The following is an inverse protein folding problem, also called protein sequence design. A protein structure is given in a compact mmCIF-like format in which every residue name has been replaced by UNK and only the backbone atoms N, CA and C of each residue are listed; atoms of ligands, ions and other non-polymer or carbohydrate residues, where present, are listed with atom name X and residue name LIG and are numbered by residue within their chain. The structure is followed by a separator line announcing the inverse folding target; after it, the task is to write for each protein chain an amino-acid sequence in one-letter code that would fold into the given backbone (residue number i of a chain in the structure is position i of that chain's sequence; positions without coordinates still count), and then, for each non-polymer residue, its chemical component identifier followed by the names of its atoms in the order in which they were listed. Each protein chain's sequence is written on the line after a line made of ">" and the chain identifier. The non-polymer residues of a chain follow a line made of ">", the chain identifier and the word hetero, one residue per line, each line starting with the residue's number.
data_IF_457147777829
#
_entry.id   IF_457147777829
#
_cell.length_a   1.000
_cell.length_b   1.000
_cell.length_c   1.000
_cell.angle_alpha   90.00
_cell.angle_beta   90.00
_cell.angle_gamma   90.00
#
_symmetry.space_group_name_H-M   'P 1'
#
loop_
_entity.id
_entity.type
_entity.pdbx_description
1 polymer ?
#
# COMPACT_ATOMS: atom_id res chain seq x y z
N UNK A 1 2.67 -6.72 0.10
CA UNK A 1 2.60 -5.61 0.99
C UNK A 1 4.55 -5.31 0.97
N UNK A 2 5.52 -6.22 0.22
CA UNK A 2 7.02 -5.74 0.47
C UNK A 2 7.24 -4.72 -0.90
N UNK A 3 6.18 -5.21 -1.48
CA UNK A 3 6.11 -3.96 -3.29
C UNK A 3 6.44 -2.54 -2.92
N UNK A 4 5.44 -2.61 -1.77
CA UNK A 4 4.75 -0.94 -1.52
C UNK A 4 5.81 -1.13 0.43
N UNK A 5 7.05 -1.28 0.07
CA UNK A 5 8.25 -0.87 1.28
C UNK A 5 9.04 -0.49 0.92
N UNK A 6 9.51 1.07 1.52
CA UNK A 6 10.85 0.88 1.30
C UNK A 6 12.33 -0.29 1.69
N UNK A 7 12.65 -0.11 1.30
CA UNK A 7 14.76 -1.15 1.56
C UNK A 7 13.80 -2.72 1.78
N UNK A 8 13.12 -3.19 1.05
CA UNK A 8 12.59 -4.72 0.97
C UNK A 8 13.83 -5.40 -0.17
N UNK A 9 14.10 -6.66 0.62
CA UNK A 9 14.81 -7.65 -0.43
C UNK A 9 14.00 -9.04 0.07
N UNK A 10 14.46 -9.67 -0.63
CA UNK A 10 13.93 -11.33 -0.68
C UNK A 10 15.51 -12.22 -0.15
N UNK A 11 15.14 -12.27 1.41
CA UNK A 11 16.06 -13.30 1.60
C UNK A 11 16.61 -14.88 1.25
N UNK A 12 15.64 -15.21 0.46
CA UNK A 12 15.96 -16.50 -0.48
C UNK A 12 15.57 -16.42 -1.73
N UNK A 13 16.06 -17.42 -2.59
CA UNK A 13 15.72 -17.47 -4.45
C UNK A 13 14.09 -17.78 -4.95
N UNK A 14 13.41 -16.88 -5.02
CA UNK A 14 11.63 -17.42 -5.02
C UNK A 14 11.40 -18.63 -6.31
N UNK A 15 12.43 -18.62 -7.18
CA UNK A 15 12.52 -19.40 -7.80
C UNK A 15 12.72 -21.17 -7.46
N UNK A 16 13.05 -21.18 -6.48
CA UNK A 16 13.46 -22.07 -5.63
C UNK A 16 12.54 -23.01 -4.94
N UNK A 17 11.58 -22.47 -4.34
CA UNK A 17 10.81 -22.65 -3.53
C UNK A 17 9.26 -22.24 -3.16
N UNK A 18 9.08 -21.42 -4.60
CA UNK A 18 7.74 -20.91 -5.08
C UNK A 18 7.21 -21.61 -6.39
N UNK A 19 5.76 -22.23 -6.29
CA UNK A 19 5.21 -22.67 -7.30
C UNK A 19 4.75 -21.46 -8.28
N UNK A 20 4.78 -22.05 -9.81
CA UNK A 20 4.66 -21.50 -10.76
C UNK A 20 3.88 -20.39 -10.50
N UNK A 21 2.77 -20.42 -10.28
CA UNK A 21 1.99 -19.29 -9.98
C UNK A 21 2.29 -18.22 -9.17
N UNK A 22 2.78 -18.56 -7.68
CA UNK A 22 3.37 -17.66 -6.64
C UNK A 22 4.27 -16.74 -7.10
N UNK A 23 5.19 -17.49 -8.24
CA UNK A 23 6.43 -17.20 -8.72
C UNK A 23 6.21 -15.94 -9.94
N UNK A 24 4.98 -16.17 -10.52
CA UNK A 24 5.01 -15.19 -11.22
C UNK A 24 4.13 -14.21 -10.68
N UNK A 25 3.38 -13.90 -9.25
CA UNK A 25 2.89 -13.15 -8.83
C UNK A 25 4.07 -12.67 -7.79
N UNK A 26 4.90 -13.48 -7.67
CA UNK A 26 6.38 -12.67 -7.08
C UNK A 26 7.16 -11.15 -8.24
N UNK A 27 7.31 -11.81 -9.11
CA UNK A 27 7.75 -11.37 -10.35
C UNK A 27 6.92 -10.16 -10.96
N UNK A 28 5.89 -10.29 -11.07
CA UNK A 28 4.82 -9.21 -10.86
C UNK A 28 4.81 -7.83 -9.88
N UNK A 29 5.16 -8.30 -8.39
CA UNK A 29 5.13 -7.37 -7.33
C UNK A 29 6.75 -6.81 -7.42
N UNK A 30 7.44 -7.73 -7.45
CA UNK A 30 9.11 -7.16 -7.57
C UNK A 30 9.08 -5.96 -8.97
N UNK A 31 8.07 -6.11 -10.08
CA UNK A 31 8.22 -5.28 -11.21
C UNK A 31 7.58 -4.19 -10.67
N UNK A 32 6.75 -4.20 -10.08
CA UNK A 32 5.97 -3.09 -9.17
C UNK A 32 6.41 -2.43 -8.19
N UNK A 33 7.49 -3.04 -7.35
CA UNK A 33 8.45 -2.44 -6.51
C UNK A 33 9.30 -0.92 -7.59
N UNK A 34 9.90 -1.90 -8.62
CA UNK A 34 11.03 -1.42 -9.28
C UNK A 34 10.50 -0.14 -9.89
N UNK A 35 9.21 -0.36 -10.36
CA UNK A 35 8.46 0.95 -11.04
C UNK A 35 8.08 1.78 -10.28
N UNK A 36 8.07 1.32 -8.34
CA UNK A 36 7.97 2.99 -7.43
C UNK A 36 9.32 3.36 -7.04
N UNK A 37 10.50 2.78 -7.53
CA UNK A 37 11.78 3.18 -7.29
C UNK A 37 11.97 4.79 -7.17
N UNK A 38 11.29 5.35 -8.14
CA UNK A 38 11.71 6.80 -8.34
C UNK A 38 10.97 7.68 -7.11
N UNK A 39 9.16 7.33 -7.40
CA UNK A 39 8.43 7.73 -6.38
C UNK A 39 9.05 7.80 -4.67
N UNK A 40 9.64 6.21 -4.17
CA UNK A 40 9.91 5.86 -3.02
C UNK A 40 11.64 6.80 -2.85
N UNK A 41 12.55 7.12 -3.98
CA UNK A 41 13.98 8.03 -4.02
C UNK A 41 13.22 9.29 -3.50
N UNK A 42 12.27 9.81 -4.41
CA UNK A 42 11.81 11.46 -4.40
C UNK A 42 11.44 11.51 -2.60
N UNK A 43 10.63 10.46 -2.24
CA UNK A 43 9.58 11.10 -0.88
C UNK A 43 11.44 10.65 0.26
N UNK A 44 12.29 9.63 0.03
CA UNK A 44 13.31 9.53 0.73
C UNK A 44 14.52 11.06 0.96
N UNK A 45 14.08 11.56 -0.43
CA UNK A 45 15.27 13.27 -0.62
C UNK A 45 14.32 13.69 0.36
N UNK A 46 12.82 13.89 0.24
CA UNK A 46 11.91 14.69 1.60
C UNK A 46 11.89 14.34 2.26
N UNK A 47 12.41 13.20 2.94
CA UNK A 47 12.43 13.26 4.18
C UNK A 47 13.90 13.57 4.99
N UNK A 48 14.88 12.94 4.13
CA UNK A 48 15.87 13.75 4.69
C UNK A 48 16.04 15.27 4.66
N UNK A 49 15.01 16.53 4.22
CA UNK A 49 14.95 17.55 4.85
C UNK A 49 13.65 18.15 5.67
N UNK A 50 13.00 16.94 5.86
CA UNK A 50 11.65 17.46 6.76
C UNK A 50 11.65 16.47 7.54
N UNK A 51 12.22 15.58 7.45
CA UNK A 51 12.14 15.01 8.87
C UNK A 51 10.89 13.29 8.50
N UNK A 52 10.27 13.95 7.98
CA UNK A 52 8.80 13.26 7.90
C UNK A 52 9.20 11.21 7.05
N UNK A 53 8.19 10.61 7.88
CA UNK A 53 8.62 8.94 7.61
C UNK A 53 8.16 8.57 6.49
N UNK A 54 8.88 7.77 5.48
CA UNK A 54 8.15 7.24 4.24
C UNK A 54 7.06 6.67 4.29
N UNK A 55 7.34 5.51 4.94
CA UNK A 55 5.99 4.39 5.75
C UNK A 55 5.02 5.37 7.29
N UNK A 56 3.71 5.79 7.06
CA UNK A 56 3.39 6.73 7.58
C UNK A 56 2.16 6.18 8.36
N UNK A 57 1.68 5.99 9.28
CA UNK A 57 0.82 5.68 10.01
C UNK A 57 -0.48 6.79 10.00
N UNK A 58 -1.77 5.93 9.69
CA UNK A 58 -3.16 6.90 9.44
C UNK A 58 -3.38 7.70 9.92
N UNK A 59 -2.71 7.80 11.30
CA UNK A 59 -3.61 8.65 12.12
C UNK A 59 -2.47 9.85 11.73
N UNK A 60 -1.09 9.63 11.63
CA UNK A 60 -0.11 10.87 11.30
C UNK A 60 -0.52 11.42 10.51
N UNK A 61 -1.08 10.76 8.84
CA UNK A 61 -0.97 11.42 7.99
C UNK A 61 -2.49 12.13 8.02
N UNK A 62 -3.43 11.56 8.72
CA UNK A 62 -4.96 12.12 8.77
C UNK A 62 -4.77 12.18 10.48
N UNK A 63 -5.08 13.00 10.91
CA UNK A 63 -5.35 13.34 12.07
C UNK A 63 -6.86 13.71 12.34
N UNK A 64 -7.35 13.20 13.65
CA UNK A 64 -8.70 13.52 13.58
C UNK A 64 -9.38 12.82 12.96
N UNK A 65 -9.27 12.04 11.97
CA UNK A 65 -10.44 11.15 11.29
C UNK A 65 -10.75 9.95 11.80
N UNK A 66 -10.38 9.81 13.11
CA UNK A 66 -11.01 8.32 13.73
C UNK A 66 -9.69 6.98 13.06
N UNK A 67 -8.26 7.48 12.90
CA UNK A 67 -7.46 6.32 12.52
C UNK A 67 -6.41 6.14 13.98
N UNK A 68 -7.02 6.15 15.06
CA UNK A 68 -5.72 6.27 15.94
C UNK A 68 -5.15 4.70 16.61
N UNK A 69 -6.66 3.97 15.92
CA UNK A 69 -5.96 2.33 16.29
C UNK A 69 -6.02 1.85 15.29
N UNK A 70 -5.91 2.38 13.94
CA UNK A 70 -5.57 1.52 12.51
C UNK A 70 -3.88 0.95 12.26
N UNK A 71 -4.27 -0.12 12.33
CA UNK A 71 -2.95 -0.91 12.52
C UNK A 71 -2.66 -1.58 10.97
N UNK A 72 -3.72 -1.60 9.92
CA UNK A 72 -3.82 -2.77 8.77
C UNK A 72 -3.58 -1.90 7.22
N UNK A 73 -3.89 -0.46 7.37
CA UNK A 73 -3.60 0.40 6.45
C UNK A 73 -2.38 1.32 7.06
N UNK A 74 -1.74 2.03 5.92
CA UNK A 74 -0.62 2.58 6.08
C UNK A 74 -0.10 3.55 4.61
N UNK A 75 0.32 4.61 4.90
CA UNK A 75 0.59 5.59 4.08
C UNK A 75 1.91 5.37 3.45
N UNK A 76 2.40 5.36 2.10
CA UNK A 76 3.60 5.33 1.84
C UNK A 76 3.80 6.86 0.48
N UNK A 77 4.15 7.59 1.38
CA UNK A 77 4.43 8.45 1.45
C UNK A 77 3.54 9.37 1.66
N UNK A 78 3.03 10.26 0.72
CA UNK A 78 2.24 11.61 0.77
C UNK A 78 0.88 10.95 0.23
N UNK A 79 0.88 10.25 -1.31
CA UNK A 79 0.66 10.14 -2.39
C UNK A 79 -0.50 8.37 -2.18
N UNK A 80 0.41 7.25 -1.73
CA UNK A 80 -0.73 5.97 -1.78
C UNK A 80 -0.82 5.92 -0.52
N UNK A 81 -2.38 4.91 -0.11
CA UNK A 81 -2.65 4.53 0.74
C UNK A 81 -2.45 3.01 0.59
N UNK A 82 -1.88 2.42 1.88
CA UNK A 82 -1.53 0.74 0.93
C UNK A 82 -2.43 0.20 2.11
N UNK A 83 -3.03 -1.00 1.78
CA UNK A 83 -4.62 -1.65 2.73
C UNK A 83 -3.83 -3.03 2.18
N UNK A 84 -3.27 -4.00 3.00
CA UNK A 84 -2.84 -5.32 2.63
C UNK A 84 -3.27 -5.95 3.48
N UNK A 85 -3.97 -7.22 2.79
CA UNK A 85 -4.78 -8.18 3.19
C UNK A 85 -3.62 -9.11 5.07
N UNK A 86 -4.13 -8.63 6.14
CA UNK A 86 -3.36 -9.03 7.47
C UNK A 86 -4.62 -10.26 8.04
N UNK A 87 -5.72 -11.10 7.68
CA UNK A 87 -6.01 -11.86 8.04
C UNK A 87 -6.64 -12.96 7.23
N UNK A 88 -7.11 -14.19 7.73
CA UNK A 88 -7.29 -15.54 6.60
C UNK A 88 -8.55 -14.71 6.11
N UNK A 89 -9.05 -14.52 4.42
CA UNK A 89 -10.18 -14.53 3.72
C UNK A 89 -10.05 -13.56 2.68
N UNK A 90 -10.82 -13.67 1.69
CA UNK A 90 -10.64 -12.97 0.36
C UNK A 90 -11.45 -11.72 0.89
N UNK A 91 -11.81 -10.88 1.64
CA UNK A 91 -12.28 -9.66 1.91
C UNK A 91 -11.39 -8.80 2.94
N UNK A 92 -11.54 -7.49 2.38
CA UNK A 92 -10.70 -6.34 2.81
C UNK A 92 -11.85 -5.27 3.48
N UNK A 93 -12.05 -4.76 4.68
CA UNK A 93 -12.17 -3.76 5.16
C UNK A 93 -11.52 -2.41 4.84
N UNK A 94 -11.55 -1.68 4.35
CA UNK A 94 -10.78 -0.24 3.91
C UNK A 94 -11.76 1.13 4.74
N UNK A 95 -10.88 1.82 5.81
CA UNK A 95 -11.37 2.93 5.52
C UNK A 95 -10.22 4.11 5.22
N UNK A 96 -11.35 5.12 4.40
CA UNK A 96 -10.50 6.01 3.33
C UNK A 96 -10.89 7.60 4.56
N UNK A 97 -9.69 8.15 4.13
CA UNK A 97 -9.55 9.76 4.87
C UNK A 97 -10.79 10.52 4.22
N UNK A 98 -10.87 11.75 4.21
CA UNK A 98 -11.54 12.63 3.50
C UNK A 98 -11.17 12.84 2.20
N UNK A 99 -11.99 13.06 1.11
CA UNK A 99 -11.32 13.38 -0.70
C UNK A 99 -12.03 11.89 -1.02
N UNK A 100 -11.23 11.95 -2.27
CA UNK A 100 -11.16 11.16 -3.36
C UNK A 100 -10.37 10.26 -3.63
N UNK A 101 -10.62 9.08 -3.90
CA UNK A 101 -9.62 8.29 -3.65
C UNK A 101 -9.65 7.27 -5.02
N UNK A 102 -8.87 6.72 -5.87
CA UNK A 102 -8.67 5.85 -6.55
C UNK A 102 -7.84 4.58 -6.56
N UNK A 103 -8.66 3.53 -6.85
CA UNK A 103 -8.07 2.11 -6.54
C UNK A 103 -7.24 1.56 -7.49
N UNK A 104 -6.26 0.51 -7.36
CA UNK A 104 -5.12 -0.10 -8.29
C UNK A 104 -6.11 -0.51 -9.59
N UNK A 105 -7.43 -0.48 -9.70
CA UNK A 105 -7.87 -0.70 -10.67
C UNK A 105 -8.88 0.12 -11.85
N UNK A 106 -8.58 1.30 -11.07
CA UNK A 106 -8.68 2.40 -11.68
C UNK A 106 -10.42 2.87 -11.18
N UNK A 107 -10.74 2.62 -10.16
CA UNK A 107 -12.34 2.67 -9.40
C UNK A 107 -11.83 4.12 -8.38
N UNK A 108 -12.97 4.80 -9.11
CA UNK A 108 -12.80 6.41 -8.03
C UNK A 108 -13.85 5.80 -6.50
N UNK A 109 -13.42 6.22 -5.55
CA UNK A 109 -14.64 5.91 -4.14
C UNK A 109 -14.41 7.43 -3.37
N UNK A 110 -15.68 7.59 -3.13
CA UNK A 110 -15.17 8.96 -1.86
C UNK A 110 -14.98 8.59 -0.74
N UNK A 111 -14.18 9.85 -0.34
CA UNK A 111 -13.41 9.47 1.06
C UNK A 111 -13.87 9.69 2.41
N UNK A 112 -14.02 9.31 3.41
CA UNK A 112 -14.38 9.84 4.97
C UNK A 112 -15.44 8.40 5.03
N UNK A 113 -15.34 7.35 4.29
CA UNK A 113 -16.26 6.31 4.25
C UNK A 113 -15.11 4.93 4.39
N UNK A 114 -16.40 3.81 5.18
CA UNK A 114 -15.42 2.95 5.26
C UNK A 114 -15.97 1.99 3.71
N UNK A 115 -15.21 1.18 3.50
CA UNK A 115 -15.81 0.01 2.21
C UNK A 115 -15.12 -1.25 2.57
N UNK A 116 -15.88 -1.84 1.98
CA UNK A 116 -15.70 -4.13 2.22
C UNK A 116 -15.34 -3.93 0.59
N UNK A 117 -14.14 -4.66 0.20
CA UNK A 117 -13.33 -4.84 -0.68
C UNK A 117 -13.76 -6.74 -1.03
N UNK A 118 -13.70 -6.90 -1.91
CA UNK A 118 -13.14 -8.19 -2.24
C UNK A 118 -11.74 -8.28 -2.92
N UNK A 119 -10.94 -9.00 -1.82
CA UNK A 119 -9.27 -8.99 -2.36
C UNK A 119 -8.96 -10.22 -2.28
N UNK A 120 -8.44 -10.83 -3.68
CA UNK A 120 -7.38 -12.20 -4.26
C UNK A 120 -6.89 -11.78 -3.26
N UNK A 121 -6.00 -13.30 -3.30
CA UNK A 121 -4.19 -13.31 -2.61
C UNK A 121 -3.36 -12.81 -3.50
N UNK A 122 -3.53 -12.52 -4.60
CA UNK A 122 -2.94 -11.84 -5.80
C UNK A 122 -2.90 -10.36 -5.67
N UNK A 123 -3.94 -9.95 -5.14
CA UNK A 123 -4.02 -8.43 -5.07
C UNK A 123 -3.55 -7.75 -3.70
N UNK A 124 -2.98 -6.65 -3.90
CA UNK A 124 -2.47 -5.57 -2.88
C UNK A 124 -3.64 -4.74 -3.52
N UNK A 125 -4.25 -4.28 -2.44
CA UNK A 125 -4.78 -2.67 -2.75
C UNK A 125 -4.23 -1.93 -2.36
N UNK A 126 -4.30 -0.56 -3.16
CA UNK A 126 -3.47 0.40 -2.90
C UNK A 126 -4.65 1.40 -3.90
N UNK A 127 -4.42 2.74 -2.74
CA UNK A 127 -5.27 3.78 -3.30
C UNK A 127 -4.66 5.29 -3.48
N UNK A 128 -4.76 5.85 -4.44
CA UNK A 128 -4.33 7.29 -4.94
C UNK A 128 -5.36 8.23 -4.59
N UNK A 129 -4.63 9.45 -3.79
CA UNK A 129 -5.73 10.59 -3.73
C UNK A 129 -5.87 11.44 -5.11
N UNK A 130 -7.42 11.80 -5.31
CA UNK A 130 -7.91 11.88 -6.74
C UNK A 130 -8.06 13.29 -6.42
N UNK A 131 -7.23 14.35 -7.01
CA UNK A 131 -7.83 16.18 -7.08
C UNK A 131 -8.73 16.54 -7.83
#
# INVERSE_FOLDING_TARGET
>A
IHSMMPMMQFSVAPWRILSKENLEMCIKYAKWHEQLGDYILSQAKKASITGEPIVRHMDYAFPNQGFEECRDQYMLGDKYLVAPIMSSGNTRTVKLPKGKWKDDLGKVYKGGKTYTLDVPLSRLPWFVEVK
#
